data_IF_022379896057
#
_entry.id   IF_022379896057
#
_cell.length_a   1.000
_cell.length_b   1.000
_cell.length_c   1.000
_cell.angle_alpha   90.00
_cell.angle_beta   90.00
_cell.angle_gamma   90.00
#
_symmetry.space_group_name_H-M   'P 1'
#
loop_
_entity.id
_entity.type
_entity.pdbx_description
1 polymer ?
#
# COMPACT_ATOMS: atom_id res chain seq x y z
N UNK A 1 -4.37 -30.21 -7.05
CA UNK A 1 -4.57 -29.04 -7.10
C UNK A 1 -4.59 -28.34 -8.65
N UNK A 2 -5.29 -28.38 -9.19
CA UNK A 2 -5.61 -28.12 -10.68
C UNK A 2 -6.09 -26.68 -10.91
N UNK A 3 -5.37 -26.00 -11.84
CA UNK A 3 -5.39 -24.32 -12.38
C UNK A 3 -6.84 -24.89 -13.40
N UNK A 4 -7.93 -24.18 -13.38
CA UNK A 4 -8.91 -24.25 -14.34
C UNK A 4 -9.51 -23.07 -15.07
N UNK A 5 -9.55 -22.62 -16.10
CA UNK A 5 -10.32 -21.51 -16.81
C UNK A 5 -12.20 -21.31 -16.31
N UNK A 6 -12.26 -20.48 -15.59
CA UNK A 6 -14.04 -20.28 -15.28
C UNK A 6 -15.05 -20.80 -16.59
N UNK A 7 -15.91 -21.22 -15.89
CA UNK A 7 -16.71 -21.56 -17.33
C UNK A 7 -17.61 -20.62 -17.61
N UNK A 8 -18.27 -19.48 -17.21
CA UNK A 8 -18.55 -18.92 -17.36
C UNK A 8 -18.12 -17.47 -18.16
N UNK A 9 -16.76 -17.60 -17.89
CA UNK A 9 -16.32 -16.02 -18.40
C UNK A 9 -14.97 -16.35 -18.89
N UNK A 10 -14.32 -17.41 -19.21
CA UNK A 10 -13.28 -17.98 -19.43
C UNK A 10 -11.60 -17.61 -18.72
N UNK A 11 -11.92 -17.06 -17.71
CA UNK A 11 -10.96 -16.33 -16.79
C UNK A 11 -10.32 -17.61 -16.27
N UNK A 12 -8.76 -17.41 -16.04
CA UNK A 12 -7.90 -18.17 -15.73
C UNK A 12 -8.19 -18.26 -13.88
N UNK A 13 -8.46 -19.19 -13.50
CA UNK A 13 -8.69 -19.55 -11.75
C UNK A 13 -7.46 -20.39 -11.55
N UNK A 14 -6.38 -19.56 -10.94
CA UNK A 14 -4.80 -20.40 -9.97
C UNK A 14 -4.99 -20.69 -8.57
N UNK A 15 -5.29 -22.11 -8.73
CA UNK A 15 -5.46 -22.63 -7.83
C UNK A 15 -3.81 -22.75 -6.94
N UNK A 16 -3.93 -22.05 -5.21
CA UNK A 16 -2.86 -22.46 -4.65
C UNK A 16 -2.98 -23.60 -3.01
N UNK A 17 -2.22 -23.74 -2.56
CA UNK A 17 -1.83 -24.27 -1.06
C UNK A 17 -2.81 -23.47 -0.21
N UNK A 18 -2.59 -22.22 -0.28
CA UNK A 18 -4.10 -21.04 0.32
C UNK A 18 -5.33 -21.18 0.19
N UNK A 19 -5.59 -21.88 -1.28
CA UNK A 19 -6.97 -21.67 -2.19
C UNK A 19 -6.52 -20.60 -3.34
N UNK A 20 -7.86 -20.62 -4.22
CA UNK A 20 -7.63 -19.67 -5.84
C UNK A 20 -6.82 -18.44 -5.04
N UNK A 21 -5.95 -18.21 -5.59
CA UNK A 21 -4.78 -16.88 -6.06
C UNK A 21 -5.60 -16.12 -6.62
N UNK A 22 -6.04 -16.43 -7.74
CA UNK A 22 -6.25 -15.33 -9.08
C UNK A 22 -8.20 -15.75 -9.28
N UNK A 23 -9.14 -15.08 -9.60
CA UNK A 23 -10.12 -15.53 -9.34
C UNK A 23 -11.50 -14.43 -10.32
N UNK A 24 -12.31 -14.73 -10.85
CA UNK A 24 -13.04 -14.25 -11.70
C UNK A 24 -14.28 -13.75 -10.94
N UNK A 25 -15.73 -12.78 -11.25
CA UNK A 25 -16.75 -12.59 -10.14
C UNK A 25 -17.18 -13.77 -9.47
N UNK A 26 -17.28 -15.05 -10.51
CA UNK A 26 -17.63 -16.21 -9.83
C UNK A 26 -17.32 -17.32 -9.65
N UNK A 27 -15.58 -17.09 -9.25
CA UNK A 27 -14.70 -17.64 -8.43
C UNK A 27 -13.68 -16.92 -7.93
N UNK A 28 -14.07 -16.40 -6.88
CA UNK A 28 -13.93 -15.02 -5.91
C UNK A 28 -12.16 -15.79 -5.53
N UNK A 29 -11.16 -15.06 -4.80
CA UNK A 29 -10.15 -15.32 -4.48
C UNK A 29 -10.43 -16.00 -3.00
N UNK A 30 -9.81 -16.71 -3.05
CA UNK A 30 -10.27 -17.62 -0.74
C UNK A 30 -9.01 -16.68 -0.56
N UNK A 31 -9.41 -15.64 -0.73
CA UNK A 31 -8.59 -14.60 0.41
C UNK A 31 -9.73 -14.78 2.03
N UNK A 32 -9.20 -15.14 3.10
CA UNK A 32 -9.81 -14.55 4.51
C UNK A 32 -10.40 -12.91 4.88
N UNK A 33 -11.83 -13.11 4.70
CA UNK A 33 -12.17 -11.61 5.06
C UNK A 33 -12.14 -11.38 6.36
N UNK A 34 -11.33 -10.01 5.94
CA UNK A 34 -10.73 -9.91 7.53
C UNK A 34 -11.76 -8.76 7.97
N UNK A 35 -12.26 -8.39 9.31
CA UNK A 35 -13.63 -7.62 9.19
C UNK A 35 -13.31 -6.24 9.47
N UNK A 36 -14.25 -5.53 9.44
CA UNK A 36 -13.75 -4.14 8.96
C UNK A 36 -13.21 -3.04 9.55
N UNK A 37 -13.35 -3.57 11.01
CA UNK A 37 -12.70 -3.06 11.93
C UNK A 37 -11.19 -3.43 12.17
N UNK A 38 -10.89 -4.54 11.97
CA UNK A 38 -9.29 -4.94 11.57
C UNK A 38 -8.49 -4.33 10.77
N UNK A 39 -9.90 -3.90 9.61
CA UNK A 39 -9.40 -3.76 8.17
C UNK A 39 -9.24 -2.04 8.39
N UNK A 40 -9.65 -1.07 9.34
CA UNK A 40 -9.57 0.55 9.46
C UNK A 40 -8.38 0.25 10.22
N UNK A 41 -8.36 -0.11 11.13
CA UNK A 41 -7.11 -0.27 12.72
C UNK A 41 -6.15 -0.06 11.54
N UNK A 42 -5.85 -0.88 10.63
CA UNK A 42 -4.34 -1.69 9.84
C UNK A 42 -4.34 -0.19 9.17
N UNK A 43 -5.16 0.32 8.16
CA UNK A 43 -5.40 1.68 7.50
C UNK A 43 -4.67 3.04 8.58
N UNK A 44 -5.70 3.13 9.68
CA UNK A 44 -5.36 4.15 11.00
C UNK A 44 -3.97 3.86 11.35
N UNK A 45 -3.52 2.63 11.28
CA UNK A 45 -2.24 2.59 11.68
C UNK A 45 -1.09 2.84 10.90
N UNK A 46 -1.28 2.09 9.19
CA UNK A 46 -0.47 2.94 8.19
C UNK A 46 -0.46 4.68 8.21
N UNK A 47 -1.60 5.02 8.21
CA UNK A 47 -1.14 6.58 8.76
C UNK A 47 -0.69 6.94 9.83
N UNK A 48 -0.77 6.56 10.73
CA UNK A 48 -0.37 7.06 11.95
C UNK A 48 1.81 6.64 11.72
N UNK A 49 2.29 5.60 11.05
CA UNK A 49 3.61 5.59 10.67
C UNK A 49 3.76 5.93 9.65
N UNK A 50 3.25 6.60 8.53
CA UNK A 50 3.83 7.51 7.72
C UNK A 50 4.11 9.14 8.33
N UNK A 51 3.18 9.32 9.43
CA UNK A 51 3.01 10.59 10.34
C UNK A 51 4.76 10.41 11.30
N UNK A 52 4.26 9.43 12.18
CA UNK A 52 5.98 9.70 12.56
C UNK A 52 7.06 9.28 11.74
N UNK A 53 7.12 8.48 10.81
CA UNK A 53 8.37 8.84 9.61
C UNK A 53 8.85 9.96 9.16
N UNK A 54 7.87 10.76 9.26
CA UNK A 54 7.85 12.52 8.55
C UNK A 54 8.24 13.43 9.96
N UNK A 55 7.79 13.13 10.93
CA UNK A 55 8.30 13.98 12.21
C UNK A 55 9.68 13.62 12.72
N UNK A 56 9.76 12.05 12.20
CA UNK A 56 11.04 11.69 12.84
C UNK A 56 12.39 12.27 11.25
N UNK A 57 12.04 12.46 10.45
CA UNK A 57 13.06 12.66 9.68
C UNK A 57 12.89 14.18 9.46
N UNK A 58 11.75 14.88 9.71
CA UNK A 58 11.56 16.16 9.30
C UNK A 58 10.71 17.45 10.80
N UNK A 59 10.50 16.68 11.41
CA UNK A 59 9.85 17.06 12.79
C UNK A 59 8.81 17.86 11.71
N UNK A 60 7.62 17.56 11.01
CA UNK A 60 6.73 18.02 10.32
C UNK A 60 5.63 16.40 10.87
N UNK A 61 4.36 17.02 11.08
CA UNK A 61 2.70 16.07 11.46
C UNK A 61 2.62 15.26 9.35
N UNK A 62 2.70 15.98 8.38
CA UNK A 62 2.92 15.76 7.35
C UNK A 62 3.79 16.57 6.45
N UNK A 63 5.24 15.91 6.09
CA UNK A 63 6.33 16.25 5.17
C UNK A 63 5.44 16.04 4.29
N UNK A 64 5.68 17.08 3.37
CA UNK A 64 5.03 17.37 1.96
C UNK A 64 5.81 16.04 0.83
N UNK A 65 5.49 15.04 -0.26
CA UNK A 65 5.89 14.06 -0.88
C UNK A 65 6.24 12.76 0.50
N UNK A 66 6.33 12.98 1.62
CA UNK A 66 6.58 11.95 2.43
C UNK A 66 6.16 10.78 1.72
N UNK A 67 5.04 10.76 1.49
CA UNK A 67 3.82 9.13 1.13
C UNK A 67 4.88 8.79 -0.26
N UNK A 68 5.40 9.56 -0.98
CA UNK A 68 6.16 9.17 -2.12
C UNK A 68 7.66 8.94 -2.05
N UNK A 69 8.32 9.23 -0.54
CA UNK A 69 9.48 8.87 -0.11
C UNK A 69 9.39 7.65 0.30
N UNK A 70 8.81 7.31 1.18
CA UNK A 70 8.36 6.47 1.98
C UNK A 70 8.05 5.22 1.31
N UNK A 71 7.21 5.45 -0.31
CA UNK A 71 6.69 3.82 -1.26
C UNK A 71 7.94 4.04 -1.72
N UNK A 72 9.00 5.38 -2.48
CA UNK A 72 10.02 4.52 -3.03
C UNK A 72 11.67 3.68 -1.85
N UNK A 73 11.27 4.24 -0.68
CA UNK A 73 12.39 3.50 0.37
C UNK A 73 12.04 2.26 0.58
N UNK A 74 10.43 1.53 0.75
CA UNK A 74 10.15 -0.08 0.34
C UNK A 74 10.46 -0.50 -0.42
N UNK A 75 10.42 0.26 -1.73
CA UNK A 75 10.69 -0.06 -2.75
C UNK A 75 11.91 -0.85 -2.88
N UNK A 76 13.24 -0.34 -1.73
CA UNK A 76 14.37 0.10 -1.79
C UNK A 76 15.27 0.58 -2.37
N UNK A 77 14.71 1.83 -2.80
CA UNK A 77 15.49 3.14 -3.00
C UNK A 77 16.12 3.70 -2.12
N UNK A 78 17.51 4.05 -1.91
CA UNK A 78 17.94 4.52 -0.50
C UNK A 78 17.58 6.21 -0.95
N UNK A 79 16.53 6.37 0.39
CA UNK A 79 16.41 7.67 0.65
C UNK A 79 16.82 8.38 1.71
N UNK A 80 17.69 9.59 2.05
CA UNK A 80 18.52 10.54 2.96
C UNK A 80 16.86 10.53 3.90
N UNK A 81 17.42 10.60 5.29
CA UNK A 81 16.56 10.89 6.49
C UNK A 81 15.63 9.39 7.07
N UNK A 82 15.60 8.38 5.91
CA UNK A 82 14.76 7.19 6.47
C UNK A 82 15.93 5.93 6.66
N UNK A 83 16.77 6.13 6.71
CA UNK A 83 18.30 4.85 6.64
C UNK A 83 17.95 4.54 8.12
N UNK A 84 17.29 5.09 9.53
CA UNK A 84 17.22 4.73 10.49
C UNK A 84 16.96 3.17 10.44
N UNK A 85 17.25 1.82 11.74
CA UNK A 85 16.89 0.91 11.52
C UNK A 85 15.37 1.10 12.35
N UNK A 86 14.84 1.65 12.82
CA UNK A 86 13.44 2.21 13.26
C UNK A 86 12.75 2.62 12.08
N UNK A 87 12.82 3.30 11.42
CA UNK A 87 12.20 3.65 10.10
C UNK A 87 12.34 2.55 9.02
N UNK A 88 13.44 1.82 8.96
CA UNK A 88 13.31 0.46 8.07
C UNK A 88 12.85 -0.44 8.36
N UNK A 89 12.55 -0.19 9.65
CA UNK A 89 11.51 -1.50 10.59
C UNK A 89 9.92 -1.25 10.18
N UNK A 90 9.49 -0.39 10.27
CA UNK A 90 8.45 0.12 10.02
C UNK A 90 7.89 0.59 8.33
N UNK A 91 8.75 1.03 7.58
CA UNK A 91 9.00 0.34 6.14
C UNK A 91 8.25 -0.94 5.80
N UNK A 92 9.48 -1.88 6.31
CA UNK A 92 9.35 -3.24 6.01
C UNK A 92 7.70 -3.48 6.56
N UNK A 93 7.07 -3.36 7.89
CA UNK A 93 5.82 -3.15 8.39
C UNK A 93 4.72 -2.53 7.30
N UNK A 94 4.91 -1.66 7.10
CA UNK A 94 4.25 -0.68 6.25
C UNK A 94 3.77 -1.87 4.70
N UNK A 95 4.95 -2.04 4.00
CA UNK A 95 4.86 -2.63 3.09
C UNK A 95 3.88 -4.08 3.29
N UNK A 96 4.31 -4.70 4.28
CA UNK A 96 3.64 -5.96 4.40
C UNK A 96 2.04 -5.56 4.40
N UNK A 97 1.41 -4.87 5.26
CA UNK A 97 0.19 -4.06 5.52
C UNK A 97 -0.31 -3.54 3.98
N UNK A 98 0.30 -3.02 3.59
CA UNK A 98 -0.31 -2.48 2.14
C UNK A 98 -0.54 -3.49 1.41
N UNK A 99 0.71 -4.42 0.82
CA UNK A 99 -0.06 -5.60 -0.05
C UNK A 99 -0.61 -6.50 0.30
N UNK A 100 -1.27 -6.16 2.03
CA UNK A 100 -2.12 -7.21 2.48
C UNK A 100 -3.45 -6.22 2.20
N UNK A 101 -3.45 -5.35 2.17
CA UNK A 101 -4.53 -4.30 2.39
C UNK A 101 -5.28 -4.25 0.82
N UNK A 102 -3.92 -4.00 -0.08
CA UNK A 102 -4.33 -3.62 -1.62
C UNK A 102 -4.03 -2.21 -1.47
N UNK A 103 -3.89 -1.59 -0.65
CA UNK A 103 -3.62 0.09 -0.61
C UNK A 103 -2.50 0.84 -0.14
N UNK A 104 -2.69 2.08 -0.43
CA UNK A 104 -1.16 2.94 0.19
C UNK A 104 -2.24 4.45 0.44
N UNK A 105 -1.52 4.97 1.95
CA UNK A 105 -1.77 5.94 2.04
C UNK A 105 -1.48 7.18 1.12
N UNK A 106 -2.47 8.38 0.71
CA UNK A 106 -2.15 9.26 0.04
C UNK A 106 -2.73 10.61 0.81
N UNK A 107 -1.77 11.68 0.29
CA UNK A 107 -3.00 13.09 0.89
C UNK A 107 -3.58 13.94 0.01
N UNK A 108 -4.94 13.46 0.59
CA UNK A 108 -5.44 14.26 -0.25
C UNK A 108 -5.78 15.55 0.20
N UNK A 109 -5.10 16.38 -1.39
CA UNK A 109 -5.33 18.23 -1.11
C UNK A 109 -6.15 19.00 -0.94
N UNK A 110 -7.72 17.97 -1.10
CA UNK A 110 -8.60 18.64 -1.79
C UNK A 110 -9.86 18.55 -0.22
N UNK A 111 -9.14 17.06 0.21
CA UNK A 111 -9.86 17.53 1.47
C UNK A 111 -8.66 18.08 3.09
N UNK A 112 -7.48 17.91 2.70
CA UNK A 112 -6.73 18.06 3.80
C UNK A 112 -6.18 17.18 4.97
N UNK A 113 -6.28 15.92 3.96
CA UNK A 113 -6.08 14.60 5.25
C UNK A 113 -5.45 13.57 4.30
N UNK A 114 -5.04 12.25 5.16
CA UNK A 114 -4.00 11.44 4.46
C UNK A 114 -5.56 10.59 4.85
N UNK A 115 -5.38 9.68 3.35
CA UNK A 115 -6.44 8.55 2.80
C UNK A 115 -6.05 7.35 2.43
N UNK A 116 -6.43 6.37 2.65
CA UNK A 116 -6.00 5.17 2.25
C UNK A 116 -7.00 4.71 0.87
N UNK A 117 -5.89 4.58 -0.59
CA UNK A 117 -6.53 4.52 -2.08
C UNK A 117 -5.67 2.64 -2.30
N UNK A 118 -6.52 2.51 -3.31
CA UNK A 118 -5.88 0.90 -4.18
C UNK A 118 -4.70 1.85 -4.39
N UNK A 119 -3.88 0.70 -4.12
CA UNK A 119 -2.79 0.69 -4.75
C UNK A 119 -2.25 0.93 -6.23
N UNK A 120 -3.24 0.68 -7.31
CA UNK A 120 -3.23 0.80 -8.44
C UNK A 120 -3.60 2.19 -8.63
N UNK A 121 -4.20 2.72 -8.11
CA UNK A 121 -4.43 3.92 -7.80
C UNK A 121 -3.39 5.25 -8.02
N UNK A 122 -2.35 4.54 -6.56
CA UNK A 122 -1.22 5.02 -6.00
C UNK A 122 -0.06 5.54 -7.06
N UNK A 123 0.00 3.79 -7.79
CA UNK A 123 1.06 3.80 -8.47
C UNK A 123 0.64 4.95 -10.20
N UNK A 124 -0.32 5.09 -10.45
CA UNK A 124 -0.21 6.33 -11.34
C UNK A 124 -0.34 7.72 -10.89
N UNK A 125 -0.72 7.78 -9.46
CA UNK A 125 -0.30 9.12 -8.60
C UNK A 125 1.32 9.44 -8.80
N UNK A 126 1.87 8.52 -8.06
CA UNK A 126 3.58 8.27 -8.01
C UNK A 126 4.00 8.92 -9.29
N UNK A 127 3.78 7.79 -10.61
CA UNK A 127 4.48 7.77 -11.63
C UNK A 127 4.07 9.16 -12.37
N UNK A 128 3.17 10.03 -11.88
CA UNK A 128 2.76 10.72 -12.20
C UNK A 128 3.88 12.23 -11.79
N UNK A 129 3.71 12.26 -10.83
CA UNK A 129 4.53 12.94 -9.83
C UNK A 129 6.77 12.64 -10.23
N UNK A 130 6.41 11.40 -10.76
CA UNK A 130 7.67 11.20 -11.36
C UNK A 130 8.55 12.39 -12.39
N UNK A 131 7.38 12.85 -12.68
CA UNK A 131 7.66 14.13 -14.14
C UNK A 131 8.08 15.63 -13.51
N UNK A 132 7.55 15.75 -12.20
CA UNK A 132 7.96 17.25 -11.56
C UNK A 132 8.84 16.87 -10.39
N UNK A 133 10.17 17.55 -10.20
CA UNK A 133 10.90 17.51 -9.24
C UNK A 133 10.39 18.99 -9.33
N UNK A 134 9.84 19.89 -8.09
CA UNK A 134 9.65 20.97 -7.52
C UNK A 134 10.24 20.92 -6.68
N UNK A 135 11.07 22.15 -6.62
CA UNK A 135 12.30 22.61 -6.11
C UNK A 135 11.52 23.16 -4.31
#
# INVERSE_FOLDING_TARGET
MSSFNCEHCGAPCLDSPAGYTTGCEHYPPDVPKIPDIVRQCLVEWMVQTVQEISEDGWAAGWYSGIEHLAWDAMQGKEIDGLQWCSTKRALRKLKAVSDYLGVWVHWDKEVGEPRAIPVWVWVKIHEAKGGRIDD
#
